data_IF_506446367974
#
_entry.id   IF_506446367974
#
_cell.length_a   1.000
_cell.length_b   1.000
_cell.length_c   1.000
_cell.angle_alpha   90.00
_cell.angle_beta   90.00
_cell.angle_gamma   90.00
#
_symmetry.space_group_name_H-M   'P 1'
#
loop_
_entity.id
_entity.type
_entity.pdbx_description
1 polymer ?
#
# COMPACT_ATOMS: atom_id res chain seq x y z
N UNK A 1 -7.86 1.99 23.94
CA UNK A 1 -7.93 1.52 22.35
C UNK A 1 -7.73 2.34 21.48
N UNK A 2 -6.25 2.70 20.54
CA UNK A 2 -6.32 3.86 19.39
C UNK A 2 -6.71 3.21 18.36
N UNK A 3 -8.28 3.41 17.61
CA UNK A 3 -8.36 2.72 16.81
C UNK A 3 -7.97 3.61 15.21
N UNK A 4 -6.92 2.95 14.92
CA UNK A 4 -6.59 4.35 13.69
C UNK A 4 -7.71 4.06 12.52
N UNK A 5 -8.48 4.75 12.13
CA UNK A 5 -9.56 5.52 11.16
C UNK A 5 -8.84 5.15 10.33
N UNK A 6 -9.59 4.15 8.98
CA UNK A 6 -9.16 4.07 7.73
C UNK A 6 -9.04 5.22 7.35
N UNK A 7 -7.51 5.52 6.27
CA UNK A 7 -8.00 6.96 6.02
C UNK A 7 -8.13 6.53 4.36
N UNK A 8 -9.35 7.29 4.15
CA UNK A 8 -9.71 7.14 2.96
C UNK A 8 -8.74 7.60 2.01
N UNK A 9 -8.56 6.55 0.58
CA UNK A 9 -8.04 6.57 -0.61
C UNK A 9 -8.05 8.06 -0.86
N UNK A 10 -6.86 8.65 -1.55
CA UNK A 10 -7.29 9.63 -2.40
C UNK A 10 -7.93 9.48 -3.68
N UNK A 11 -9.00 10.84 -3.95
CA UNK A 11 -9.16 10.49 -5.25
C UNK A 11 -8.07 9.96 -6.40
N UNK A 12 -8.46 9.20 -7.41
CA UNK A 12 -7.56 8.42 -8.06
C UNK A 12 -6.39 7.40 -7.41
N UNK A 13 -6.76 6.92 -6.30
CA UNK A 13 -6.41 5.69 -5.61
C UNK A 13 -7.19 4.32 -5.65
N UNK A 14 -7.19 3.05 -5.39
CA UNK A 14 -7.81 1.95 -5.48
C UNK A 14 -7.40 0.88 -4.44
N UNK A 15 -8.51 0.15 -4.10
CA UNK A 15 -8.06 -0.48 -2.56
C UNK A 15 -7.48 -1.93 -3.65
N UNK A 16 -6.95 -2.37 -3.43
CA UNK A 16 -6.26 -4.23 -3.64
C UNK A 16 -6.11 -4.87 -2.97
N UNK A 17 -6.91 -5.64 -2.77
CA UNK A 17 -6.21 -7.14 -1.88
C UNK A 17 -4.78 -7.94 -2.27
N UNK A 18 -3.87 -7.81 -1.22
CA UNK A 18 -2.65 -8.39 -1.55
C UNK A 18 -2.80 -10.09 -1.67
N UNK A 19 -2.25 -10.68 -3.12
CA UNK A 19 -1.95 -11.48 -3.85
C UNK A 19 -1.60 -12.58 -3.14
N UNK A 20 -0.13 -12.23 -1.66
CA UNK A 20 -0.36 -12.56 -0.32
C UNK A 20 -0.57 -12.85 0.53
N UNK A 21 -1.23 -13.83 1.47
CA UNK A 21 -0.97 -13.68 2.85
C UNK A 21 -0.28 -13.42 3.43
N UNK A 22 -0.08 -11.87 4.78
CA UNK A 22 0.64 -11.85 5.32
C UNK A 22 0.26 -12.61 6.85
N UNK A 23 1.25 -12.83 7.12
CA UNK A 23 1.22 -12.78 8.86
C UNK A 23 1.13 -11.41 9.91
N UNK A 24 0.29 -11.68 10.90
CA UNK A 24 0.00 -10.91 11.67
C UNK A 24 1.63 -10.57 12.53
N UNK A 25 1.91 -9.17 12.32
CA UNK A 25 3.24 -8.41 13.39
C UNK A 25 4.16 -8.90 12.22
N UNK A 26 4.46 -9.43 10.82
CA UNK A 26 4.91 -9.40 9.79
C UNK A 26 5.32 -7.70 9.05
N UNK A 27 6.40 -7.38 9.76
CA UNK A 27 7.04 -5.70 8.79
C UNK A 27 7.12 -6.53 7.09
N UNK A 28 6.34 -5.49 6.59
CA UNK A 28 6.31 -5.27 5.25
C UNK A 28 7.00 -4.07 4.30
N UNK A 29 7.29 -3.86 3.34
CA UNK A 29 7.72 -3.10 2.56
C UNK A 29 7.08 -2.56 1.40
N UNK A 30 6.03 -1.47 0.76
CA UNK A 30 5.45 -1.22 -0.43
C UNK A 30 6.29 -0.64 -1.05
N UNK A 31 6.59 -1.23 -2.39
CA UNK A 31 7.13 -0.51 -3.12
C UNK A 31 6.10 -0.46 -4.93
N UNK A 32 6.02 0.87 -5.25
CA UNK A 32 4.98 1.20 -6.34
C UNK A 32 5.49 2.09 -7.25
N UNK A 33 4.92 2.05 -8.67
CA UNK A 33 5.51 2.62 -9.90
C UNK A 33 4.26 3.36 -10.74
N UNK A 34 4.54 4.75 -11.20
CA UNK A 34 3.00 4.73 -11.44
C UNK A 34 3.15 4.96 -12.56
N UNK A 35 1.77 4.04 -13.90
CA UNK A 35 2.00 4.12 -15.36
C UNK A 35 1.43 5.53 -15.56
N UNK A 36 2.08 6.18 -16.11
CA UNK A 36 1.41 7.60 -16.99
C UNK A 36 0.34 6.55 -18.00
N UNK A 37 -0.08 8.39 -18.72
CA UNK A 37 -1.16 7.36 -19.76
C UNK A 37 -0.71 6.95 -20.76
N UNK A 38 0.92 7.48 -21.32
CA UNK A 38 1.81 6.91 -22.71
C UNK A 38 2.20 5.52 -22.15
N UNK A 39 1.79 5.12 -21.02
CA UNK A 39 2.77 3.87 -20.59
C UNK A 39 3.95 3.81 -19.95
N UNK A 40 4.87 5.48 -19.86
CA UNK A 40 5.73 5.42 -19.28
C UNK A 40 5.87 4.94 -18.24
N UNK A 41 6.90 4.07 -17.59
CA UNK A 41 7.24 4.20 -16.18
C UNK A 41 7.38 5.19 -15.12
N UNK A 42 7.19 5.49 -14.14
CA UNK A 42 7.93 6.45 -13.57
C UNK A 42 9.07 6.05 -12.76
N UNK A 43 9.78 6.63 -11.96
CA UNK A 43 10.59 5.95 -10.62
C UNK A 43 10.01 5.36 -9.63
N UNK A 44 10.74 3.83 -8.91
CA UNK A 44 9.71 3.14 -8.16
C UNK A 44 9.96 4.08 -6.98
N UNK A 45 8.59 4.61 -6.00
CA UNK A 45 8.41 5.19 -5.35
C UNK A 45 8.18 3.85 -3.75
N UNK A 46 9.39 3.81 -2.79
CA UNK A 46 8.89 3.21 -1.72
C UNK A 46 8.42 3.89 -0.64
N UNK A 47 7.68 3.06 -0.03
CA UNK A 47 6.38 3.47 1.02
C UNK A 47 7.41 3.00 2.87
N UNK A 48 7.52 4.08 3.43
CA UNK A 48 8.21 3.47 4.78
C UNK A 48 7.43 1.98 4.99
N UNK A 49 8.05 1.13 5.70
CA UNK A 49 7.76 -0.45 6.33
C UNK A 49 6.26 -0.09 7.36
N UNK A 50 5.36 -0.92 6.94
CA UNK A 50 4.31 -1.06 7.91
C UNK A 50 4.49 -2.56 8.54
N UNK A 51 3.99 -2.28 9.66
CA UNK A 51 3.26 -3.80 10.48
C UNK A 51 2.31 -4.00 9.92
N UNK A 52 2.14 -5.75 9.49
CA UNK A 52 0.73 -6.14 9.41
C UNK A 52 -0.09 -6.17 10.88
N UNK A 53 -1.08 -5.66 10.73
CA UNK A 53 -2.68 -5.51 11.95
C UNK A 53 -3.43 -6.42 11.43
N UNK A 54 -4.26 -6.70 12.40
CA UNK A 54 -5.59 -6.88 12.30
C UNK A 54 -6.45 -6.18 12.13
N UNK A 55 -7.63 -6.43 11.29
CA UNK A 55 -8.41 -5.25 10.74
C UNK A 55 -9.61 -5.10 12.16
#
# INVERSE_FOLDING_TARGET
>A
MNVVAPVEGAAGTDTMDAVFAFALGQKVWFQARIFTTTGRLSELWTVAPRVVEAD
#
